data_IF_661414285032
#
_entry.id   IF_661414285032
#
_cell.length_a   1.000
_cell.length_b   1.000
_cell.length_c   1.000
_cell.angle_alpha   90.00
_cell.angle_beta   90.00
_cell.angle_gamma   90.00
#
_symmetry.space_group_name_H-M   'P 1'
#
loop_
_entity.id
_entity.type
_entity.pdbx_description
1 polymer ?
#
# COMPACT_ATOMS: atom_id res chain seq x y z
N UNK A 1 -10.00 -18.13 -19.22
CA UNK A 1 -8.78 -17.01 -18.65
C UNK A 1 -8.58 -17.30 -17.43
N UNK A 2 -9.17 -17.92 -16.20
CA UNK A 2 -8.65 -18.60 -14.81
C UNK A 2 -7.70 -19.37 -15.07
N UNK A 3 -7.25 -20.30 -16.06
CA UNK A 3 -5.77 -20.75 -15.58
C UNK A 3 -4.84 -20.05 -15.58
N UNK A 4 -4.72 -18.84 -16.09
CA UNK A 4 -3.51 -17.91 -16.73
C UNK A 4 -3.47 -17.47 -14.91
N UNK A 5 -4.35 -16.58 -14.81
CA UNK A 5 -4.44 -16.14 -13.53
C UNK A 5 -3.98 -16.79 -11.85
N UNK A 6 -4.73 -17.84 -12.27
CA UNK A 6 -4.39 -18.90 -11.17
C UNK A 6 -3.00 -19.31 -11.49
N UNK A 7 -1.98 -19.66 -12.71
CA UNK A 7 -0.53 -19.86 -12.33
C UNK A 7 0.09 -18.89 -12.14
N UNK A 8 0.05 -17.49 -12.36
CA UNK A 8 0.59 -16.43 -12.16
C UNK A 8 0.36 -15.69 -10.81
N UNK A 9 -0.27 -16.65 -10.15
CA UNK A 9 -0.78 -15.66 -9.05
C UNK A 9 -1.46 -14.44 -8.44
N UNK A 10 -2.41 -14.12 -9.96
CA UNK A 10 -2.55 -12.44 -9.78
C UNK A 10 -4.25 -12.61 -9.88
N UNK A 11 -5.13 -11.30 -9.75
CA UNK A 11 -6.41 -11.24 -9.85
C UNK A 11 -7.28 -11.22 -10.99
N UNK A 12 -7.85 -12.17 -11.05
CA UNK A 12 -8.67 -12.59 -12.34
C UNK A 12 -9.34 -11.28 -13.29
N UNK A 13 -9.09 -10.06 -12.26
CA UNK A 13 -9.76 -8.36 -12.78
C UNK A 13 -8.21 -8.04 -13.74
N UNK A 14 -7.54 -8.42 -13.31
CA UNK A 14 -6.32 -7.69 -14.09
C UNK A 14 -6.45 -8.27 -15.37
N UNK A 15 -6.47 -9.45 -15.49
CA UNK A 15 -5.89 -10.41 -16.43
C UNK A 15 -7.56 -9.81 -17.84
N UNK A 16 -8.67 -9.62 -17.23
CA UNK A 16 -9.81 -8.42 -17.79
C UNK A 16 -9.72 -8.04 -18.58
N UNK A 17 -9.37 -7.01 -17.36
CA UNK A 17 -8.83 -5.56 -17.51
C UNK A 17 -7.79 -5.55 -18.88
N UNK A 18 -6.59 -6.41 -18.88
CA UNK A 18 -5.77 -6.45 -20.04
C UNK A 18 -6.32 -7.26 -21.72
N UNK A 19 -7.27 -7.70 -21.41
CA UNK A 19 -8.41 -8.35 -22.29
C UNK A 19 -9.44 -6.73 -22.94
N UNK A 20 -9.69 -5.98 -22.36
CA UNK A 20 -10.47 -5.24 -22.54
C UNK A 20 -9.45 -4.21 -22.97
N UNK A 21 -9.03 -3.65 -22.31
CA UNK A 21 -7.94 -2.38 -23.03
C UNK A 21 -7.88 -1.36 -22.20
N UNK A 22 -8.33 -2.15 -20.82
CA UNK A 22 -8.71 -1.05 -19.95
C UNK A 22 -7.14 -1.02 -18.89
N UNK A 23 -6.57 -0.19 -18.87
CA UNK A 23 -5.35 0.53 -18.10
C UNK A 23 -5.68 0.14 -16.63
N UNK A 24 -5.16 -1.01 -16.45
CA UNK A 24 -4.92 -1.69 -14.82
C UNK A 24 -4.24 -0.58 -14.28
N UNK A 25 -4.89 0.56 -13.66
CA UNK A 25 -3.76 1.03 -12.78
C UNK A 25 -3.62 0.39 -11.50
N UNK A 26 -2.73 -0.67 -11.76
CA UNK A 26 -1.90 -1.30 -10.63
C UNK A 26 -1.19 0.05 -9.77
N UNK A 27 -1.95 0.07 -9.05
CA UNK A 27 -1.16 1.05 -7.11
C UNK A 27 -1.24 -0.46 -5.98
N UNK A 28 -0.30 -1.17 -7.20
CA UNK A 28 0.74 -2.29 -5.96
C UNK A 28 1.48 -0.98 -4.99
N UNK A 29 1.14 -0.20 -4.93
CA UNK A 29 2.05 1.21 -3.96
C UNK A 29 1.20 0.89 -2.59
N UNK A 30 2.21 0.01 -2.20
CA UNK A 30 1.93 -0.56 -0.70
C UNK A 30 1.38 0.87 0.47
N UNK A 31 0.18 0.59 0.81
CA UNK A 31 -0.57 1.71 1.54
C UNK A 31 -0.41 1.34 3.24
N UNK A 32 -0.46 2.60 3.60
CA UNK A 32 -0.39 2.13 5.10
C UNK A 32 -0.88 3.55 5.58
N UNK A 33 -1.34 3.25 7.52
CA UNK A 33 -1.99 4.39 7.90
C UNK A 33 -0.72 4.64 8.85
N UNK A 34 -0.25 6.00 8.40
CA UNK A 34 0.95 6.72 9.42
C UNK A 34 0.69 6.75 10.81
N UNK A 35 0.00 6.56 11.31
CA UNK A 35 -1.28 6.53 12.93
C UNK A 35 -0.96 5.86 13.39
N UNK A 36 -1.93 4.67 12.68
CA UNK A 36 -2.09 3.43 13.62
C UNK A 36 -1.47 2.19 12.92
N UNK A 37 -0.31 2.27 12.40
CA UNK A 37 0.39 0.98 11.70
C UNK A 37 1.38 0.90 12.58
N UNK A 38 1.50 -0.18 13.31
CA UNK A 38 2.64 -0.50 14.44
C UNK A 38 3.93 -1.16 13.44
N UNK A 39 5.45 -0.17 13.52
CA UNK A 39 6.14 -0.41 13.22
C UNK A 39 7.31 -2.00 13.22
N UNK A 40 7.61 -2.32 12.29
CA UNK A 40 7.94 -3.70 12.10
C UNK A 40 6.75 -4.89 12.29
N UNK A 41 5.46 -4.89 12.11
CA UNK A 41 4.05 -5.39 11.79
C UNK A 41 4.12 -5.44 10.30
N UNK A 42 3.61 -6.41 10.10
CA UNK A 42 2.79 -6.12 8.44
C UNK A 42 1.48 -4.87 8.60
N UNK A 43 1.43 -4.58 7.09
CA UNK A 43 0.24 -3.56 7.18
C UNK A 43 -1.04 -4.30 6.89
N UNK A 44 -2.32 -3.60 7.53
CA UNK A 44 -3.58 -4.64 7.50
C UNK A 44 -4.28 -4.81 6.00
N UNK A 45 -4.23 -5.72 5.96
CA UNK A 45 -5.08 -6.41 4.85
C UNK A 45 -6.16 -5.68 4.36
N UNK A 46 -6.56 -5.04 5.45
CA UNK A 46 -7.88 -3.51 4.59
C UNK A 46 -7.54 -2.82 3.81
N UNK A 47 -6.03 -2.21 4.06
CA UNK A 47 -5.27 -1.28 3.40
C UNK A 47 -4.65 -1.64 1.98
N UNK A 48 -4.36 -2.92 2.18
CA UNK A 48 -3.96 -3.89 0.63
C UNK A 48 -4.96 -3.43 0.03
N UNK A 49 -6.19 -3.38 -0.38
CA UNK A 49 -7.40 -2.99 -1.02
C UNK A 49 -6.69 -1.84 -2.55
N UNK A 50 -6.92 -2.10 -3.50
CA UNK A 50 -6.89 -1.08 -4.40
C UNK A 50 -7.77 0.01 -4.07
N UNK A 51 -8.70 -0.11 -3.75
CA UNK A 51 -9.78 0.76 -3.50
C UNK A 51 -9.53 1.68 -2.16
N UNK A 52 -8.65 1.09 -0.41
CA UNK A 52 -8.66 1.92 0.37
C UNK A 52 -8.11 2.97 -0.04
N UNK A 53 -8.67 3.96 0.31
CA UNK A 53 -8.25 5.37 0.62
C UNK A 53 -7.69 5.97 1.68
N UNK A 54 -9.04 5.90 2.69
CA UNK A 54 -8.55 5.79 4.01
C UNK A 54 -8.04 5.29 4.87
N UNK A 55 -7.75 5.00 6.51
CA UNK A 55 -7.86 4.03 7.31
C UNK A 55 -9.38 4.24 7.81
N UNK A 56 -9.61 2.49 8.12
CA UNK A 56 -11.01 2.53 8.51
C UNK A 56 -11.28 2.51 10.09
N UNK A 57 -9.43 2.50 10.81
CA UNK A 57 -9.95 2.81 12.11
C UNK A 57 -9.57 3.93 12.46
N UNK A 58 -8.99 5.15 11.54
CA UNK A 58 -8.78 6.83 12.16
C UNK A 58 -9.22 7.85 11.33
N UNK A 59 -9.54 7.15 10.06
CA UNK A 59 -9.93 7.92 8.92
C UNK A 59 -8.90 8.79 8.17
N UNK A 60 -7.45 8.33 8.51
CA UNK A 60 -6.32 9.26 7.97
C UNK A 60 -6.04 8.47 6.87
N UNK A 61 -6.32 9.87 5.69
CA UNK A 61 -5.51 8.97 4.18
C UNK A 61 -4.36 8.17 4.44
N UNK A 62 -4.73 7.09 3.67
CA UNK A 62 -3.31 6.07 3.76
C UNK A 62 -2.31 6.83 2.41
N UNK A 63 -1.26 6.26 3.04
CA UNK A 63 0.06 6.96 2.05
C UNK A 63 1.29 5.64 1.98
N UNK A 64 1.19 6.03 0.43
CA UNK A 64 2.34 5.31 0.04
C UNK A 64 4.02 6.03 -0.33
N UNK A 65 4.28 7.24 0.37
CA UNK A 65 5.35 7.87 0.22
C UNK A 65 5.71 8.32 1.56
N UNK A 66 7.06 8.59 1.52
CA UNK A 66 8.15 9.22 2.88
C UNK A 66 7.11 10.72 3.05
N UNK A 67 6.77 11.12 4.33
CA UNK A 67 6.26 12.30 4.49
C UNK A 67 6.93 13.79 4.44
N UNK A 68 8.51 13.46 4.31
CA UNK A 68 9.21 13.66 4.89
C UNK A 68 10.16 14.28 3.03
N UNK A 69 10.44 12.77 2.78
CA UNK A 69 11.25 13.11 1.17
C UNK A 69 10.64 12.67 0.31
N UNK A 70 9.20 12.51 0.64
CA UNK A 70 8.05 12.00 -0.94
C UNK A 70 8.78 10.73 -1.61
N UNK A 71 9.82 10.04 -0.99
CA UNK A 71 10.11 8.63 -1.71
C UNK A 71 9.03 7.78 -1.69
N UNK A 72 8.55 6.87 -2.69
CA UNK A 72 8.15 5.56 -2.54
C UNK A 72 8.31 4.81 -1.41
N UNK A 73 7.39 3.91 -0.56
CA UNK A 73 7.53 3.09 0.68
C UNK A 73 7.71 1.94 -0.12
N UNK A 74 9.07 1.36 -0.70
CA UNK A 74 9.15 -0.02 -1.28
C UNK A 74 8.78 -1.20 -0.38
N UNK A 75 8.68 -1.06 1.17
CA UNK A 75 8.61 -2.46 2.34
C UNK A 75 8.20 -1.05 3.41
N UNK A 76 7.73 -2.08 4.43
CA UNK A 76 7.03 -1.98 5.84
C UNK A 76 8.08 -2.99 6.40
N UNK A 77 9.11 -3.90 6.00
CA UNK A 77 9.73 -4.72 6.99
C UNK A 77 10.46 -3.17 8.25
N UNK A 78 11.16 -2.44 7.83
CA UNK A 78 11.89 -1.16 8.56
C UNK A 78 10.31 -0.27 8.94
N UNK A 79 10.91 -0.02 9.72
CA UNK A 79 10.61 1.47 9.85
C UNK A 79 11.04 3.04 9.82
N UNK A 80 11.64 2.93 9.61
CA UNK A 80 12.53 4.30 9.03
C UNK A 80 12.45 3.99 7.17
N UNK A 81 12.67 5.27 7.15
CA UNK A 81 12.78 5.40 5.26
C UNK A 81 14.57 5.38 4.76
N UNK A 82 14.48 4.65 3.83
CA UNK A 82 15.91 4.35 3.57
C UNK A 82 16.86 5.60 2.64
N UNK A 83 16.12 6.58 2.59
CA UNK A 83 16.54 7.62 1.46
C UNK A 83 17.12 8.92 2.56
N UNK A 84 15.81 8.73 3.58
CA UNK A 84 16.19 10.16 4.91
C UNK A 84 16.22 9.79 5.99
N UNK A 85 16.01 8.63 6.39
CA UNK A 85 15.92 7.97 8.08
C UNK A 85 15.05 8.68 8.93
N UNK A 86 14.20 9.49 8.44
CA UNK A 86 13.07 9.54 8.94
C UNK A 86 11.66 8.30 9.15
N UNK A 87 11.45 8.19 10.79
CA UNK A 87 10.78 7.05 10.66
C UNK A 87 8.80 7.61 10.03
N UNK A 88 8.46 6.42 9.42
CA UNK A 88 7.18 6.63 8.88
C UNK A 88 5.84 7.00 9.60
N UNK A 89 6.00 6.25 10.54
CA UNK A 89 5.06 6.94 11.72
C UNK A 89 4.89 8.08 12.24
N UNK A 90 3.79 8.90 12.39
CA UNK A 90 3.58 9.72 12.82
C UNK A 90 2.65 10.26 13.94
N UNK A 91 2.85 9.26 14.88
CA UNK A 91 2.81 9.25 16.11
C UNK A 91 2.35 10.41 16.75
N UNK A 92 1.33 11.90 16.33
CA UNK A 92 1.20 12.59 17.39
C UNK A 92 1.09 12.44 18.57
N UNK A 93 2.30 11.49 19.85
CA UNK A 93 1.92 12.16 21.31
C UNK A 93 1.09 13.81 21.27
N UNK A 94 0.11 14.14 21.56
CA UNK A 94 0.42 15.37 22.56
C UNK A 94 -0.39 14.94 23.43
#
# INVERSE_FOLDING_TARGET
MRGLAYALSIPSEYLESVSKGVPVSASDTLKFCPICWTPGTPPDEMWLSPKAKFCMFCGTALCDRCSNCNQPIMSLTFRFCPYCGQPYNTTSNQ
#
